data_IF_225225648716
#
_entry.id   IF_225225648716
#
_cell.length_a   1.000
_cell.length_b   1.000
_cell.length_c   1.000
_cell.angle_alpha   90.00
_cell.angle_beta   90.00
_cell.angle_gamma   90.00
#
_symmetry.space_group_name_H-M   'P 1'
#
loop_
_entity.id
_entity.type
_entity.pdbx_description
1 polymer ?
#
# COMPACT_ATOMS: atom_id res chain seq x y z
N UNK A 1 16.23 -11.74 -16.43
CA UNK A 1 15.56 -10.71 -16.47
C UNK A 1 15.72 -9.38 -17.00
N UNK A 2 16.67 -8.41 -16.71
CA UNK A 2 17.13 -7.43 -17.63
C UNK A 2 18.14 -7.89 -18.85
N UNK A 3 18.62 -9.11 -19.05
CA UNK A 3 19.10 -9.64 -20.45
C UNK A 3 17.86 -10.10 -21.18
N UNK A 4 16.60 -10.40 -20.85
CA UNK A 4 15.55 -11.16 -21.41
C UNK A 4 14.83 -9.59 -21.60
N UNK A 5 14.88 -8.90 -21.47
CA UNK A 5 14.12 -7.27 -21.75
C UNK A 5 14.80 -6.85 -23.00
N UNK A 6 16.27 -6.97 -23.43
CA UNK A 6 17.00 -6.78 -24.46
C UNK A 6 18.25 -5.75 -23.52
N UNK A 7 18.20 -5.70 -22.23
CA UNK A 7 19.21 -4.66 -21.63
C UNK A 7 20.55 -5.24 -21.53
N UNK A 8 21.69 -4.78 -22.64
CA UNK A 8 23.12 -5.87 -22.45
C UNK A 8 24.04 -5.23 -21.59
N UNK A 9 23.24 -4.70 -20.25
CA UNK A 9 24.50 -3.92 -19.45
C UNK A 9 23.27 -3.92 -18.36
N UNK A 10 24.01 -5.06 -17.14
CA UNK A 10 22.86 -5.26 -16.04
C UNK A 10 22.84 -3.90 -15.14
N UNK A 11 24.10 -2.83 -15.19
CA UNK A 11 24.03 -1.21 -14.85
C UNK A 11 22.91 -0.52 -15.00
N UNK A 12 22.56 -0.93 -16.16
CA UNK A 12 21.17 0.10 -16.74
C UNK A 12 20.22 0.00 -16.07
N UNK A 13 19.74 -1.88 -15.64
CA UNK A 13 18.59 -2.25 -15.23
C UNK A 13 18.52 -1.57 -13.64
N UNK A 14 19.60 -1.65 -13.19
CA UNK A 14 20.21 -1.56 -11.83
C UNK A 14 19.83 0.25 -11.11
N UNK A 15 20.45 1.04 -12.30
CA UNK A 15 19.89 2.49 -12.50
C UNK A 15 19.10 2.88 -12.84
N UNK A 16 17.55 2.07 -13.36
CA UNK A 16 16.62 2.37 -13.44
C UNK A 16 15.75 2.27 -12.21
N UNK A 17 16.30 1.45 -11.47
CA UNK A 17 15.36 0.50 -10.34
C UNK A 17 15.75 1.38 -9.09
N UNK A 18 17.08 2.01 -9.07
CA UNK A 18 17.37 3.38 -8.54
C UNK A 18 16.68 4.76 -8.70
N UNK A 19 16.75 4.80 -9.79
CA UNK A 19 15.52 6.27 -9.63
C UNK A 19 14.12 6.04 -9.55
N UNK A 20 13.76 4.85 -9.65
CA UNK A 20 12.22 4.60 -9.20
C UNK A 20 11.98 4.46 -7.66
N UNK A 21 13.17 4.32 -6.96
CA UNK A 21 13.42 4.10 -5.77
C UNK A 21 13.59 5.53 -5.36
N UNK A 22 14.24 6.54 -5.92
CA UNK A 22 14.33 8.04 -5.43
C UNK A 22 13.05 8.50 -5.75
N UNK A 23 12.13 8.36 -6.87
CA UNK A 23 11.36 9.18 -7.17
C UNK A 23 9.71 9.08 -5.97
N UNK A 24 9.97 7.69 -5.60
CA UNK A 24 9.07 6.40 -4.38
C UNK A 24 9.30 6.99 -3.21
N UNK A 25 10.67 7.59 -2.97
CA UNK A 25 11.25 8.67 -1.93
C UNK A 25 10.51 9.48 -1.65
N UNK A 26 9.94 10.47 -2.25
CA UNK A 26 9.58 11.98 -2.57
C UNK A 26 7.94 11.75 -1.14
N UNK A 27 7.15 11.28 -2.01
CA UNK A 27 5.81 10.70 -1.01
C UNK A 27 6.15 10.10 0.14
N UNK A 28 7.42 9.55 0.72
CA UNK A 28 7.36 9.49 1.98
C UNK A 28 7.71 10.17 2.80
N UNK A 29 9.20 11.20 2.58
CA UNK A 29 9.01 12.37 3.38
C UNK A 29 8.23 13.46 3.45
N UNK A 30 7.04 13.53 2.31
CA UNK A 30 6.16 14.25 2.69
C UNK A 30 4.62 13.80 3.33
N UNK A 31 4.90 12.25 3.62
CA UNK A 31 3.73 11.53 4.16
C UNK A 31 3.36 12.12 5.47
N UNK A 32 4.01 12.55 6.29
CA UNK A 32 3.88 12.90 7.79
C UNK A 32 3.02 14.58 7.38
N UNK A 33 3.35 15.55 6.70
CA UNK A 33 2.90 16.60 6.17
C UNK A 33 1.82 16.67 5.04
N UNK A 34 1.46 15.82 4.57
CA UNK A 34 0.09 15.30 3.67
C UNK A 34 -1.16 14.82 4.78
N UNK A 35 -0.20 13.77 5.63
CA UNK A 35 -1.06 12.86 6.58
C UNK A 35 -1.34 14.30 7.77
N UNK A 36 -1.22 15.04 8.22
CA UNK A 36 -1.85 16.13 9.11
C UNK A 36 -2.20 16.98 8.52
N UNK A 37 -2.46 17.41 7.50
CA UNK A 37 -3.20 18.24 6.48
C UNK A 37 -4.24 17.38 6.30
N UNK A 38 -4.28 16.64 5.29
CA UNK A 38 -5.67 15.87 4.83
C UNK A 38 -6.32 14.65 5.67
N UNK A 39 -5.56 14.29 6.90
CA UNK A 39 -6.04 13.00 7.64
C UNK A 39 -5.69 11.80 7.29
N UNK A 40 -4.92 10.97 8.17
CA UNK A 40 -4.46 9.83 7.46
C UNK A 40 -5.18 8.58 7.14
N UNK A 41 -6.09 8.88 7.42
CA UNK A 41 -7.51 7.79 7.43
C UNK A 41 -8.31 8.10 5.79
N UNK A 42 -8.27 9.21 5.85
CA UNK A 42 -8.87 9.82 4.59
C UNK A 42 -8.17 9.08 3.43
N UNK A 43 -6.58 9.62 3.70
CA UNK A 43 -5.68 9.40 2.43
C UNK A 43 -5.76 8.03 2.20
N UNK A 44 -5.45 7.27 3.01
CA UNK A 44 -5.14 5.15 2.95
C UNK A 44 -6.64 4.57 2.05
N UNK A 45 -8.20 5.53 2.79
CA UNK A 45 -9.40 5.30 2.04
C UNK A 45 -9.06 5.65 0.57
N UNK A 46 -8.75 7.19 0.10
CA UNK A 46 -9.04 7.36 -0.83
C UNK A 46 -7.46 6.43 -2.02
N UNK A 47 -6.59 6.24 -1.22
CA UNK A 47 -5.87 5.26 -1.85
C UNK A 47 -6.18 3.57 -2.28
N UNK A 48 -7.20 3.27 -1.71
CA UNK A 48 -7.54 2.26 -2.21
C UNK A 48 -8.63 2.56 -3.30
N UNK A 49 -9.63 3.02 -3.25
CA UNK A 49 -10.48 3.92 -4.31
C UNK A 49 -9.47 3.54 -5.50
N UNK A 50 -8.61 4.50 -5.44
CA UNK A 50 -7.70 4.88 -6.66
C UNK A 50 -7.12 3.82 -6.99
N UNK A 51 -6.61 2.82 -6.42
CA UNK A 51 -5.48 1.58 -6.69
C UNK A 51 -6.77 0.48 -7.06
N UNK A 52 -7.46 0.37 -6.29
CA UNK A 52 -9.05 -0.75 -6.95
C UNK A 52 -9.50 0.19 -8.57
N UNK A 53 -9.42 1.37 -8.88
CA UNK A 53 -10.29 1.73 -10.16
C UNK A 53 -8.81 1.34 -11.29
N UNK A 54 -7.16 1.64 -10.67
CA UNK A 54 -6.31 1.20 -11.72
C UNK A 54 -6.21 0.12 -11.91
N UNK A 55 -6.69 -1.00 -11.17
CA UNK A 55 -6.22 -2.22 -11.28
C UNK A 55 -7.57 -2.97 -11.92
N UNK A 56 -8.57 -2.15 -12.11
CA UNK A 56 -9.52 -2.80 -12.99
C UNK A 56 -9.09 -2.14 -14.18
N UNK A 57 -8.71 -1.23 -14.63
CA UNK A 57 -7.87 -0.21 -15.78
C UNK A 57 -6.83 -1.03 -16.18
N UNK A 58 -5.92 -1.77 -15.64
CA UNK A 58 -5.44 -2.62 -15.69
C UNK A 58 -6.00 -4.01 -16.85
N UNK A 59 -6.48 -4.50 -16.08
CA UNK A 59 -7.28 -5.80 -16.46
C UNK A 59 -8.13 -5.65 -17.97
N UNK A 60 -8.75 -4.10 -17.92
CA UNK A 60 -9.17 -3.75 -19.12
C UNK A 60 -8.42 -3.20 -20.44
N UNK A 61 -7.59 -2.48 -19.89
CA UNK A 61 -6.40 -2.55 -20.86
C UNK A 61 -5.61 -3.61 -21.56
N UNK A 62 -5.33 -5.08 -20.69
CA UNK A 62 -4.55 -6.38 -21.03
C UNK A 62 -6.20 -6.83 -22.00
N UNK A 63 -6.99 -6.96 -21.72
CA UNK A 63 -7.94 -7.74 -22.27
C UNK A 63 -8.48 -6.68 -23.69
N UNK A 64 -7.74 -5.52 -23.77
CA UNK A 64 -8.00 -5.07 -25.49
C UNK A 64 -6.76 -4.86 -26.00
N UNK A 65 -5.55 -5.58 -25.28
CA UNK A 65 -4.56 -5.66 -26.15
C UNK A 65 -3.52 -4.25 -26.33
N UNK A 66 -3.68 -3.70 -25.06
CA UNK A 66 -3.38 -2.05 -25.35
C UNK A 66 -2.40 -1.70 -24.42
N UNK A 67 -0.92 -2.59 -24.46
CA UNK A 67 0.12 -1.99 -23.61
C UNK A 67 0.58 -0.62 -22.94
N UNK A 68 0.23 0.45 -23.76
CA UNK A 68 0.42 1.35 -23.69
C UNK A 68 -0.61 2.27 -22.52
N UNK A 69 -1.92 1.61 -22.45
CA UNK A 69 -2.91 1.95 -21.51
C UNK A 69 -1.97 1.10 -20.32
N UNK A 70 -1.87 -0.32 -20.18
CA UNK A 70 -1.90 -0.65 -19.23
C UNK A 70 -0.50 -0.69 -18.25
N UNK A 71 0.67 0.30 -19.37
CA UNK A 71 1.55 1.05 -18.42
C UNK A 71 1.17 2.14 -17.27
N UNK A 72 -0.15 2.66 -17.80
CA UNK A 72 -0.17 3.57 -18.01
C UNK A 72 -0.97 3.73 -16.24
N UNK A 73 -1.74 2.57 -16.56
CA UNK A 73 -2.67 2.29 -14.97
C UNK A 73 -1.77 1.75 -13.72
N UNK A 74 -0.92 1.09 -14.19
CA UNK A 74 0.53 0.79 -13.74
C UNK A 74 1.10 1.83 -13.16
N UNK A 75 1.70 2.83 -13.49
CA UNK A 75 2.25 4.07 -13.30
C UNK A 75 1.36 4.68 -12.23
N UNK A 76 -0.54 4.86 -12.54
CA UNK A 76 -1.03 5.48 -11.33
C UNK A 76 -1.35 4.82 -10.16
N UNK A 77 -1.05 3.34 -10.59
CA UNK A 77 -1.21 2.42 -9.20
C UNK A 77 -0.08 2.48 -8.36
N UNK A 78 1.21 2.62 -8.53
CA UNK A 78 2.03 2.64 -8.28
C UNK A 78 2.24 4.07 -7.53
N UNK A 79 2.28 5.48 -8.08
CA UNK A 79 1.83 6.50 -7.58
C UNK A 79 0.38 6.55 -6.43
N UNK A 80 -0.66 6.06 -6.38
CA UNK A 80 -1.61 5.87 -5.58
C UNK A 80 -0.66 5.18 -4.52
N UNK A 81 -0.22 4.32 -4.41
CA UNK A 81 0.58 3.28 -3.54
C UNK A 81 1.46 4.04 -3.07
N UNK A 82 2.91 4.86 -3.25
CA UNK A 82 3.73 5.70 -3.14
C UNK A 82 3.27 6.79 -2.52
N UNK A 83 2.73 7.38 -2.68
CA UNK A 83 1.85 8.33 -1.84
C UNK A 83 1.16 8.47 -0.37
N UNK A 84 0.67 6.90 -0.44
CA UNK A 84 -0.61 6.58 0.92
C UNK A 84 -0.13 5.10 1.16
N UNK A 85 -0.15 4.31 0.94
CA UNK A 85 -0.49 3.33 1.59
C UNK A 85 1.25 2.46 1.76
N UNK A 86 1.81 3.06 1.08
CA UNK A 86 3.46 2.90 1.15
C UNK A 86 3.86 3.48 2.53
N UNK A 87 4.19 4.76 2.71
CA UNK A 87 4.47 5.88 3.64
C UNK A 87 3.59 5.66 4.64
N UNK A 88 2.32 6.31 4.42
CA UNK A 88 1.38 6.14 5.92
C UNK A 88 1.10 5.30 6.56
N UNK A 89 1.13 4.16 6.02
CA UNK A 89 1.04 2.81 7.09
C UNK A 89 2.00 2.72 8.47
N UNK A 90 3.45 2.90 7.66
CA UNK A 90 4.10 3.56 8.70
C UNK A 90 4.23 4.42 10.14
N UNK A 91 3.66 5.77 9.21
CA UNK A 91 3.00 6.75 10.25
C UNK A 91 2.35 6.56 11.12
N UNK A 92 1.16 5.56 10.52
CA UNK A 92 -0.41 5.01 11.51
C UNK A 92 0.19 4.06 12.24
N UNK A 93 1.22 2.78 12.15
CA UNK A 93 1.38 1.92 12.94
C UNK A 93 2.40 2.65 14.33
N UNK A 94 2.91 3.23 14.12
CA UNK A 94 4.14 3.85 14.94
C UNK A 94 2.76 4.67 16.20
N UNK A 95 1.84 5.56 15.71
CA UNK A 95 0.72 5.88 16.08
C UNK A 95 -0.30 4.90 16.65
N UNK A 96 -0.50 3.83 16.35
CA UNK A 96 -0.91 2.80 16.76
C UNK A 96 -1.04 2.06 18.02
N UNK A 97 0.32 1.94 18.21
CA UNK A 97 1.27 1.16 19.07
C UNK A 97 1.33 2.00 20.54
N UNK A 98 1.41 1.50 21.60
CA UNK A 98 1.61 2.39 23.02
C UNK A 98 2.97 2.26 22.70
N UNK A 99 3.83 3.24 23.75
CA UNK A 99 5.14 3.78 23.91
C UNK A 99 5.72 1.98 24.37
N UNK A 100 5.40 1.30 25.22
CA UNK A 100 6.29 -0.10 26.12
C UNK A 100 5.80 -0.94 24.79
N UNK A 101 4.95 -0.63 23.77
CA UNK A 101 4.85 -2.16 23.04
C UNK A 101 5.20 -1.55 21.32
N UNK A 102 5.52 -0.51 21.49
CA UNK A 102 5.65 0.00 19.88
C UNK A 102 7.03 -1.07 18.79
N UNK A 103 8.03 -1.02 19.92
CA UNK A 103 9.13 -1.55 19.18
C UNK A 103 8.60 -3.42 18.41
N UNK A 104 8.14 -3.82 19.55
CA UNK A 104 7.74 -5.56 19.33
C UNK A 104 6.36 -4.56 18.39
N UNK A 105 5.35 -4.52 18.56
CA UNK A 105 4.40 -4.20 17.78
C UNK A 105 4.95 -3.71 15.96
N UNK A 106 5.88 -3.00 15.96
CA UNK A 106 6.22 -2.52 14.57
C UNK A 106 7.19 -3.49 14.21
N UNK A 107 7.63 -4.69 14.49
CA UNK A 107 8.95 -5.24 14.65
C UNK A 107 8.20 -6.79 13.68
N UNK A 108 7.09 -7.17 14.39
CA UNK A 108 5.97 -8.22 13.94
C UNK A 108 5.51 -7.38 12.67
N UNK A 109 5.16 -6.46 12.82
CA UNK A 109 4.39 -5.46 11.33
C UNK A 109 5.46 -5.65 10.17
N UNK A 110 6.55 -5.10 10.72
CA UNK A 110 7.73 -5.22 9.33
C UNK A 110 7.81 -6.62 9.28
N UNK A 111 7.71 -7.47 9.91
CA UNK A 111 8.32 -9.11 9.57
C UNK A 111 7.03 -9.47 8.51
N UNK A 112 5.47 -9.49 9.22
CA UNK A 112 4.73 -9.64 7.51
C UNK A 112 4.82 -8.96 6.86
N UNK A 113 4.99 -7.61 6.56
CA UNK A 113 5.28 -6.98 5.27
C UNK A 113 6.37 -7.94 4.26
N UNK A 114 7.21 -8.03 4.87
CA UNK A 114 8.45 -8.86 4.16
C UNK A 114 8.12 -10.15 4.23
N UNK A 115 7.14 -10.96 4.54
CA UNK A 115 6.41 -12.36 4.08
C UNK A 115 5.89 -11.59 2.63
N UNK A 116 4.38 -11.02 2.95
CA UNK A 116 3.96 -10.34 2.19
C UNK A 116 4.21 -10.28 0.76
N UNK A 117 5.16 -9.36 0.84
CA UNK A 117 6.38 -8.90 -0.73
C UNK A 117 7.11 -10.44 -0.97
N UNK A 118 7.74 -11.29 -0.41
CA UNK A 118 7.82 -12.89 -0.64
C UNK A 118 6.52 -13.38 -1.48
N UNK A 119 5.78 -13.51 -0.91
CA UNK A 119 4.54 -14.48 -1.51
C UNK A 119 4.61 -13.87 -2.56
N UNK A 120 3.80 -12.70 -2.79
CA UNK A 120 3.94 -11.87 -4.03
C UNK A 120 4.91 -12.14 -5.02
N UNK A 121 5.87 -11.84 -4.27
CA UNK A 121 6.89 -12.17 -5.67
C UNK A 121 7.12 -12.69 -6.22
N UNK A 122 7.06 -14.23 -5.36
CA UNK A 122 7.39 -15.48 -5.83
C UNK A 122 5.93 -16.13 -6.51
N UNK A 123 5.02 -15.65 -5.96
CA UNK A 123 3.66 -16.48 -6.32
C UNK A 123 2.74 -15.64 -7.32
N UNK A 124 3.02 -14.39 -7.78
CA UNK A 124 2.57 -13.58 -8.46
C UNK A 124 2.63 -13.97 -10.41
N UNK A 125 3.53 -14.41 -10.47
CA UNK A 125 4.11 -15.18 -12.02
C UNK A 125 3.00 -16.26 -12.00
N UNK A 126 2.51 -17.07 -11.27
CA UNK A 126 1.82 -18.48 -11.41
C UNK A 126 0.60 -17.75 -10.93
N UNK A 127 -0.12 -17.09 -10.39
CA UNK A 127 -1.38 -16.44 -10.46
C UNK A 127 -1.30 -15.72 -12.01
N UNK A 128 -0.55 -14.86 -12.43
CA UNK A 128 -0.55 -14.11 -13.82
C UNK A 128 -0.95 -15.12 -15.07
N UNK A 129 0.09 -16.26 -14.48
CA UNK A 129 0.14 -17.25 -16.16
C UNK A 129 -1.76 -17.85 -16.00
N UNK A 130 -1.96 -18.15 -14.90
CA UNK A 130 -3.45 -19.01 -14.33
C UNK A 130 -4.59 -17.76 -15.23
N UNK A 131 -4.59 -16.89 -14.41
CA UNK A 131 -5.54 -15.53 -14.91
C UNK A 131 -5.58 -14.84 -16.20
N UNK A 132 -4.19 -14.62 -16.47
CA UNK A 132 -4.08 -13.62 -17.99
C UNK A 132 -4.31 -12.57 -17.83
N UNK A 133 -5.41 -11.76 -18.54
CA UNK A 133 -5.95 -10.48 -18.49
C UNK A 133 -6.48 -10.70 -16.81
N UNK A 134 -6.88 -11.29 -15.98
CA UNK A 134 -7.56 -10.76 -14.53
C UNK A 134 -6.59 -11.21 -14.13
N UNK A 135 -4.84 -11.21 -14.39
CA UNK A 135 -3.62 -11.49 -13.22
C UNK A 135 -4.25 -10.21 -12.14
N UNK A 136 -4.68 -9.30 -12.43
CA UNK A 136 -4.75 -8.35 -11.29
C UNK A 136 -6.42 -8.13 -10.54
N UNK A 137 -7.23 -9.40 -10.66
CA UNK A 137 -7.91 -9.33 -10.01
C UNK A 137 -8.02 -9.83 -8.15
N UNK A 138 -7.01 -10.68 -8.17
CA UNK A 138 -6.95 -10.43 -6.67
C UNK A 138 -6.38 -9.60 -5.98
N UNK A 139 -5.87 -8.26 -6.45
CA UNK A 139 -5.77 -7.30 -6.12
C UNK A 139 -6.77 -6.39 -5.62
N UNK A 140 -7.84 -6.28 -6.83
CA UNK A 140 -8.98 -5.91 -6.88
C UNK A 140 -9.93 -6.51 -4.96
N UNK A 141 -9.81 -7.96 -5.26
CA UNK A 141 -10.37 -8.09 -4.12
C UNK A 141 -10.29 -8.20 -2.83
N UNK A 142 -8.59 -8.48 -2.85
CA UNK A 142 -8.15 -7.60 -1.63
C UNK A 142 -7.73 -6.73 -0.88
N UNK A 143 -7.44 -5.53 -2.06
CA UNK A 143 -7.46 -4.04 -1.55
C UNK A 143 -9.11 -3.61 -1.16
N UNK A 144 -10.31 -4.10 -2.09
CA UNK A 144 -11.70 -4.30 -1.41
C UNK A 144 -12.07 -4.75 -0.07
N UNK A 145 -11.59 -5.45 0.57
CA UNK A 145 -11.62 -5.93 1.51
C UNK A 145 -10.56 -5.45 2.39
N UNK A 146 -9.75 -5.19 2.76
CA UNK A 146 -9.07 -4.50 3.56
C UNK A 146 -9.41 -2.88 3.68
N UNK A 147 -10.08 -2.38 2.23
CA UNK A 147 -10.22 -0.79 2.41
C UNK A 147 -11.47 -0.89 3.11
N UNK A 148 -12.20 -2.02 3.13
CA UNK A 148 -13.60 -2.10 4.24
C UNK A 148 -12.81 -2.16 5.16
N UNK A 149 -12.07 -3.06 5.87
CA UNK A 149 -11.53 -3.45 6.89
C UNK A 149 -10.95 -1.65 7.40
N UNK A 150 -10.24 -0.92 7.06
CA UNK A 150 -9.71 0.04 7.17
C UNK A 150 -10.72 1.15 7.61
N UNK A 151 -11.61 1.05 6.69
CA UNK A 151 -12.70 2.10 6.62
C UNK A 151 -13.56 1.73 8.05
N UNK A 152 -13.68 0.58 8.77
CA UNK A 152 -14.75 0.34 10.15
C UNK A 152 -13.84 0.44 11.32
N UNK A 153 -12.03 0.11 11.18
CA UNK A 153 -11.45 0.33 12.32
C UNK A 153 -10.33 0.71 12.59
N UNK A 154 -9.67 1.59 11.38
CA UNK A 154 -9.28 2.33 11.36
C UNK A 154 -9.55 3.79 11.80
N UNK A 155 -8.51 4.02 12.90
CA UNK A 155 -9.31 5.46 13.48
C UNK A 155 -8.66 6.51 12.93
N UNK A 156 -8.78 7.77 12.89
CA UNK A 156 -8.26 9.10 12.49
C UNK A 156 -6.68 9.19 13.56
N UNK A 157 -6.27 9.46 12.78
CA UNK A 157 -4.24 9.29 13.88
C UNK A 157 -3.95 10.74 13.24
N UNK A 158 -4.47 11.64 12.38
CA UNK A 158 -3.80 12.74 11.75
C UNK A 158 -3.87 13.77 13.12
N UNK A 159 -2.73 14.41 13.44
CA UNK A 159 -2.81 15.92 14.28
C UNK A 159 -3.31 14.98 15.83
N UNK A 160 -2.72 13.96 15.93
CA UNK A 160 -3.24 13.23 17.54
C UNK A 160 -2.07 12.90 17.92
N UNK A 161 -1.61 13.31 19.47
CA UNK A 161 -0.78 12.55 20.34
C UNK A 161 -1.18 11.05 20.48
N UNK A 162 0.25 10.13 20.86
CA UNK A 162 -0.14 8.93 21.23
C UNK A 162 -1.05 8.24 22.18
N UNK A 163 -0.96 9.16 22.96
CA UNK A 163 -2.39 8.88 24.00
C UNK A 163 -3.59 9.34 23.67
N UNK A 164 -3.42 9.96 22.94
CA UNK A 164 -4.99 10.62 22.51
C UNK A 164 -5.71 9.58 21.27
N UNK A 165 -4.92 8.50 20.53
CA UNK A 165 -4.75 7.62 19.77
C UNK A 165 -5.63 6.36 20.88
N UNK A 166 -4.61 6.13 21.68
CA UNK A 166 -4.89 4.57 22.64
C UNK A 166 -6.23 5.54 23.26
N UNK A 167 -6.52 6.51 24.05
CA UNK A 167 -7.73 6.85 24.72
C UNK A 167 -9.27 6.47 23.50
N UNK A 168 -9.12 6.14 22.33
CA UNK A 168 -9.67 6.51 21.77
C UNK A 168 -9.97 4.66 21.65
N UNK A 169 -8.88 3.93 21.46
CA UNK A 169 -8.93 2.53 21.40
C UNK A 169 -9.88 2.19 23.15
N UNK A 170 -9.24 2.97 23.81
CA UNK A 170 -9.82 2.64 25.61
C UNK A 170 -11.33 2.43 25.49
N UNK A 171 -11.70 4.08 24.92
CA UNK A 171 -13.44 4.30 24.71
C UNK A 171 -14.18 2.83 23.93
N UNK A 172 -13.69 2.43 22.68
CA UNK A 172 -13.83 1.65 22.07
C UNK A 172 -14.12 0.26 22.92
N UNK A 173 -13.27 -0.16 23.53
CA UNK A 173 -12.69 -1.40 24.39
C UNK A 173 -14.25 -1.40 25.06
N UNK A 174 -14.70 -0.15 25.78
CA UNK A 174 -15.32 -0.27 27.02
C UNK A 174 -16.67 -0.15 26.74
N UNK A 175 -16.95 0.53 25.24
CA UNK A 175 -18.56 0.27 24.99
C UNK A 175 -18.61 -0.79 24.03
N UNK A 176 -17.82 -2.10 24.24
CA UNK A 176 -17.88 -3.44 23.64
C UNK A 176 -17.78 -4.33 24.87
N UNK A 177 -17.76 -3.85 26.10
CA UNK A 177 -17.76 -4.74 27.59
C UNK A 177 -19.11 -4.16 27.73
N UNK A 178 -20.08 -2.88 27.65
CA UNK A 178 -21.25 -2.53 28.08
C UNK A 178 -21.81 -3.40 27.10
N UNK A 179 -21.77 -3.96 25.93
CA UNK A 179 -23.14 -4.67 24.81
C UNK A 179 -23.13 -5.99 25.27
#
# INVERSE_FOLDING_TARGET
MFTDAGLDDDRIGSMIVNIVNIVNLLPALFAGDLGSRYGNRRMILFAHVVMILTSVGIMIALSANSPVVSIIFTALYVAAFATSLGPLIFVILTAMFPHSLRATGMSLCLCANWLGQLLIGVGYPYVSDALGDLSFLPFVVLLSGLGLFHHKLLPETAGKTNDEVQDIFRRRRKAYEEQ
#
